data_IF_476726866696
#
_entry.id   IF_476726866696
#
_cell.length_a   1.000
_cell.length_b   1.000
_cell.length_c   1.000
_cell.angle_alpha   90.00
_cell.angle_beta   90.00
_cell.angle_gamma   90.00
#
_symmetry.space_group_name_H-M   'P 1'
#
loop_
_entity.id
_entity.type
_entity.pdbx_description
1 polymer ?
#
# COMPACT_ATOMS: atom_id res chain seq x y z
N UNK A 1 11.91 5.39 -15.67
CA UNK A 1 9.98 4.97 -15.84
C UNK A 1 10.34 3.95 -17.27
N UNK A 2 10.73 4.72 -18.78
CA UNK A 2 10.10 4.01 -19.75
C UNK A 2 11.24 2.77 -20.34
N UNK A 3 12.18 2.11 -19.19
CA UNK A 3 12.12 1.13 -19.23
C UNK A 3 12.02 0.20 -18.08
N UNK A 4 11.45 0.74 -17.13
CA UNK A 4 11.21 -0.72 -15.92
C UNK A 4 9.79 -0.75 -16.02
N UNK A 5 9.11 0.10 -16.36
CA UNK A 5 7.90 -0.52 -16.61
C UNK A 5 7.07 -1.20 -17.68
N UNK A 6 7.94 -1.41 -18.86
CA UNK A 6 7.83 -2.34 -19.77
C UNK A 6 8.13 -3.83 -19.68
N UNK A 7 9.53 -3.89 -18.70
CA UNK A 7 9.72 -4.50 -17.87
C UNK A 7 9.03 -5.51 -16.99
N UNK A 8 8.35 -4.55 -16.06
CA UNK A 8 7.25 -4.76 -14.99
C UNK A 8 6.14 -5.51 -15.88
N UNK A 9 5.70 -4.69 -16.49
CA UNK A 9 4.60 -5.48 -17.61
C UNK A 9 5.18 -6.83 -17.90
N UNK A 10 5.80 -6.97 -18.73
CA UNK A 10 6.46 -8.35 -19.35
C UNK A 10 6.50 -9.48 -17.79
N UNK A 11 7.10 -8.92 -17.37
CA UNK A 11 7.81 -10.07 -16.17
C UNK A 11 6.22 -10.30 -15.14
N UNK A 12 5.17 -9.89 -14.95
CA UNK A 12 4.11 -10.17 -14.28
C UNK A 12 2.98 -10.91 -15.86
N UNK A 13 3.26 -10.16 -16.96
CA UNK A 13 2.66 -10.98 -17.87
C UNK A 13 3.06 -12.47 -18.02
N UNK A 14 4.39 -12.99 -17.70
CA UNK A 14 5.06 -14.59 -17.75
C UNK A 14 4.58 -15.00 -16.27
N UNK A 15 4.18 -14.15 -15.30
CA UNK A 15 3.67 -15.01 -13.89
C UNK A 15 2.08 -14.44 -14.23
N UNK A 16 1.51 -14.75 -14.90
CA UNK A 16 0.04 -14.80 -15.59
C UNK A 16 -0.72 -13.20 -14.46
N UNK A 17 -0.28 -12.47 -14.75
CA UNK A 17 -0.76 -10.91 -13.77
C UNK A 17 -0.80 -10.11 -15.01
N UNK A 18 -1.99 -9.47 -15.71
CA UNK A 18 -2.39 -8.13 -15.85
C UNK A 18 -3.23 -6.93 -15.57
N UNK A 19 -2.62 -6.11 -15.42
CA UNK A 19 -3.59 -5.30 -15.12
C UNK A 19 -4.72 -4.66 -15.72
N UNK A 20 -5.85 -4.16 -15.68
CA UNK A 20 -6.27 -3.52 -16.49
C UNK A 20 -6.40 -1.71 -16.62
N UNK A 21 -5.54 -1.54 -15.74
CA UNK A 21 -5.12 0.14 -15.65
C UNK A 21 -3.21 -0.01 -14.88
N UNK A 22 -2.89 0.47 -15.59
CA UNK A 22 -1.79 1.19 -15.08
C UNK A 22 -1.83 2.92 -14.67
N UNK A 23 -1.75 3.06 -13.08
CA UNK A 23 -2.29 4.37 -13.01
C UNK A 23 -0.55 4.89 -12.62
N UNK A 24 -0.37 6.12 -12.94
CA UNK A 24 0.69 6.97 -12.38
C UNK A 24 0.26 7.91 -11.63
N UNK A 25 0.82 8.21 -10.64
CA UNK A 25 1.02 9.07 -9.51
C UNK A 25 1.13 10.36 -9.56
N UNK A 26 2.07 10.83 -10.84
CA UNK A 26 2.37 11.82 -11.90
C UNK A 26 0.85 12.81 -12.01
N UNK A 27 0.09 11.67 -12.54
CA UNK A 27 -1.02 12.68 -13.08
C UNK A 27 -2.05 13.30 -12.03
N UNK A 28 -1.70 12.93 -10.97
CA UNK A 28 -2.49 13.13 -9.81
C UNK A 28 -1.73 15.23 -9.45
N UNK A 29 -0.58 15.06 -9.98
CA UNK A 29 0.29 16.64 -9.37
C UNK A 29 0.13 17.30 -10.67
N UNK A 30 0.24 16.57 -11.77
CA UNK A 30 0.08 17.13 -12.94
C UNK A 30 -1.03 18.35 -13.22
N UNK A 31 -2.05 17.33 -12.76
CA UNK A 31 -3.59 17.67 -13.04
C UNK A 31 -4.09 18.52 -11.70
N UNK A 32 -2.98 18.98 -10.81
CA UNK A 32 -3.61 19.73 -9.39
C UNK A 32 -4.59 18.66 -8.54
N UNK A 33 -4.75 17.23 -8.82
CA UNK A 33 -5.82 16.67 -8.02
C UNK A 33 -5.24 16.46 -6.71
N UNK A 34 -4.29 16.59 -6.75
CA UNK A 34 -3.94 16.16 -5.13
C UNK A 34 -3.99 17.75 -4.28
N UNK A 35 -3.64 18.68 -5.09
CA UNK A 35 -4.43 20.15 -4.74
C UNK A 35 -5.51 20.14 -4.15
N UNK A 36 -6.49 20.22 -4.89
CA UNK A 36 -7.97 19.82 -4.79
C UNK A 36 -7.82 19.01 -3.54
N UNK A 37 -7.69 17.83 -3.45
CA UNK A 37 -7.50 17.00 -2.25
C UNK A 37 -7.33 17.98 -1.42
N UNK A 38 -6.61 18.38 -1.33
CA UNK A 38 -5.88 19.10 0.31
C UNK A 38 -6.65 20.12 0.41
N UNK A 39 -7.56 20.75 -1.02
CA UNK A 39 -8.21 21.63 -0.58
C UNK A 39 -9.58 21.27 0.01
N UNK A 40 -10.11 20.43 -0.09
CA UNK A 40 -11.47 19.88 0.35
C UNK A 40 -11.09 19.24 1.64
N UNK A 41 -10.31 18.81 2.02
CA UNK A 41 -9.67 18.88 3.81
C UNK A 41 -9.66 20.03 4.43
N UNK A 42 -9.49 21.08 3.78
CA UNK A 42 -9.47 22.58 4.12
C UNK A 42 -10.58 22.75 4.34
N UNK A 43 -11.75 23.05 3.32
CA UNK A 43 -12.59 23.48 3.07
C UNK A 43 -14.14 22.53 4.48
N UNK A 44 -13.50 21.25 4.42
CA UNK A 44 -14.13 20.71 5.74
C UNK A 44 -13.61 20.75 7.18
N UNK A 45 -12.44 21.57 7.07
CA UNK A 45 -11.84 22.31 8.63
C UNK A 45 -11.50 21.18 9.37
N UNK A 46 -10.83 20.11 8.37
CA UNK A 46 -9.86 18.97 8.60
C UNK A 46 -8.36 19.13 8.37
N UNK A 47 -7.73 20.52 8.21
CA UNK A 47 -6.69 20.98 8.13
C UNK A 47 -6.28 22.12 9.18
N UNK A 48 -4.92 22.64 9.79
CA UNK A 48 -4.19 23.88 9.95
C UNK A 48 -3.17 23.50 9.94
N UNK A 49 -2.64 25.36 9.81
CA UNK A 49 -1.37 25.90 9.48
C UNK A 49 -0.30 25.74 10.89
N UNK A 50 0.72 25.05 10.83
CA UNK A 50 1.85 25.11 11.48
C UNK A 50 3.38 25.26 10.85
N UNK A 51 4.21 26.19 11.67
CA UNK A 51 5.37 26.34 10.93
C UNK A 51 5.67 26.26 9.72
N UNK A 52 4.78 27.46 8.96
CA UNK A 52 4.31 27.63 7.67
C UNK A 52 4.69 25.84 6.73
N UNK A 53 3.84 24.80 7.63
CA UNK A 53 3.20 23.67 7.26
C UNK A 53 2.15 23.68 7.25
N UNK A 54 1.17 22.77 6.05
CA UNK A 54 -0.08 22.35 6.55
C UNK A 54 -0.06 20.98 7.02
N UNK A 55 -0.90 20.83 8.07
CA UNK A 55 -1.20 20.08 8.87
C UNK A 55 -2.49 18.71 8.76
N UNK A 56 -3.01 18.06 8.58
CA UNK A 56 -4.47 16.90 8.77
C UNK A 56 -4.49 17.11 10.44
N UNK A 57 -5.62 16.92 10.88
CA UNK A 57 -5.53 16.75 12.40
C UNK A 57 -5.82 15.33 12.16
N UNK A 58 -5.38 14.42 11.74
CA UNK A 58 -5.15 13.08 11.98
C UNK A 58 -5.99 12.43 13.45
N UNK A 59 -5.12 13.18 14.57
CA UNK A 59 -5.55 12.97 15.81
C UNK A 59 -6.53 12.44 15.97
N UNK A 60 -8.19 13.70 15.59
CA UNK A 60 -8.74 14.40 15.80
C UNK A 60 -9.63 13.40 14.75
N UNK A 61 -9.34 13.10 13.58
CA UNK A 61 -10.33 12.42 13.02
C UNK A 61 -10.54 10.73 13.71
N UNK A 62 -8.99 10.20 13.96
CA UNK A 62 -9.21 9.27 14.62
C UNK A 62 -9.92 9.07 15.86
N UNK A 63 -9.66 9.86 16.86
CA UNK A 63 -10.32 9.70 17.91
C UNK A 63 -12.23 9.92 17.67
N UNK A 64 -12.67 10.67 16.81
CA UNK A 64 -13.79 10.50 16.43
C UNK A 64 -14.13 9.38 16.04
N UNK A 65 -13.74 8.65 15.24
CA UNK A 65 -13.71 7.13 14.43
C UNK A 65 -13.79 6.12 15.98
N UNK A 66 -12.62 6.24 16.23
CA UNK A 66 -12.86 5.28 17.68
C UNK A 66 -13.65 5.22 18.66
N UNK A 67 -13.84 6.81 19.09
CA UNK A 67 -15.18 6.87 19.88
C UNK A 67 -16.66 6.29 19.26
N UNK A 68 -16.74 6.85 18.11
CA UNK A 68 -18.04 6.02 17.27
C UNK A 68 -17.78 4.44 17.04
N UNK A 69 -16.96 3.64 17.52
CA UNK A 69 -16.66 2.69 17.42
C UNK A 69 -16.65 1.83 19.36
N UNK A 70 -16.99 3.06 19.89
CA UNK A 70 -17.37 3.18 21.38
C UNK A 70 -15.85 2.79 22.17
N UNK A 71 -15.06 2.77 21.70
CA UNK A 71 -13.25 3.31 22.59
C UNK A 71 -13.99 4.25 23.64
N UNK A 72 -13.10 4.18 25.10
CA UNK A 72 -13.35 5.63 25.64
C UNK A 72 -12.50 6.26 25.44
N UNK A 73 -12.36 7.85 26.07
CA UNK A 73 -11.69 9.00 26.15
C UNK A 73 -10.16 8.20 26.72
N UNK A 74 -10.01 7.81 27.75
CA UNK A 74 -9.14 7.15 28.44
C UNK A 74 -7.92 6.31 27.84
N UNK A 75 -8.54 5.34 26.64
CA UNK A 75 -7.96 4.66 25.90
C UNK A 75 -7.48 4.93 24.30
N UNK A 76 -8.13 6.03 24.18
CA UNK A 76 -7.96 7.28 23.19
C UNK A 76 -6.66 8.07 23.49
N UNK A 77 -6.39 7.85 24.33
CA UNK A 77 -5.32 9.53 24.98
C UNK A 77 -4.11 8.46 24.85
N UNK A 78 -4.14 7.09 25.47
CA UNK A 78 -2.91 6.43 25.84
C UNK A 78 -2.31 5.75 24.61
N UNK A 79 -3.05 6.23 23.03
CA UNK A 79 -2.55 5.66 21.69
C UNK A 79 -1.66 6.85 21.06
N UNK A 80 -1.61 7.83 21.72
CA UNK A 80 -0.69 9.16 21.69
C UNK A 80 -0.86 9.18 19.71
N UNK A 81 -2.44 9.95 19.66
CA UNK A 81 -2.39 9.79 18.16
C UNK A 81 -2.20 11.88 17.64
N UNK A 82 -1.19 11.22 16.62
CA UNK A 82 -0.51 12.30 16.02
C UNK A 82 -0.84 12.73 14.82
N UNK A 83 -0.89 14.00 14.31
CA UNK A 83 -1.05 14.86 13.16
C UNK A 83 0.11 14.11 11.72
N UNK A 84 -0.51 14.31 10.67
CA UNK A 84 -0.04 14.42 9.51
C UNK A 84 0.61 15.54 8.96
N UNK A 85 1.95 15.97 8.27
CA UNK A 85 1.84 17.15 7.31
C UNK A 85 1.37 16.74 6.01
N UNK A 86 0.56 17.70 5.23
CA UNK A 86 -0.59 17.51 3.63
C UNK A 86 0.81 18.23 3.11
N UNK A 87 1.26 19.12 3.14
CA UNK A 87 2.20 20.26 2.53
C UNK A 87 3.08 20.98 3.26
N UNK A 88 4.64 20.24 2.91
CA UNK A 88 5.82 21.10 3.46
C UNK A 88 5.76 22.48 3.59
N UNK A 89 6.42 22.89 4.64
CA UNK A 89 7.11 24.51 4.30
C UNK A 89 7.45 24.76 3.30
N UNK A 90 8.40 23.92 2.22
CA UNK A 90 8.73 24.94 1.19
C UNK A 90 7.82 24.48 0.04
N UNK A 91 6.57 24.47 0.26
CA UNK A 91 5.36 24.17 -0.75
C UNK A 91 4.41 22.67 -1.17
N UNK A 92 5.56 21.70 -1.21
CA UNK A 92 5.85 20.32 -1.44
C UNK A 92 4.66 19.44 -0.72
N UNK A 93 3.72 18.89 -1.39
CA UNK A 93 3.36 17.70 -1.12
C UNK A 93 3.55 16.70 -0.24
N UNK A 94 3.45 15.92 0.72
CA UNK A 94 3.70 14.66 1.23
C UNK A 94 3.48 13.79 0.80
N UNK A 95 4.04 12.66 0.36
CA UNK A 95 3.35 11.15 -0.26
C UNK A 95 2.20 10.70 0.23
N UNK A 96 1.75 11.20 1.99
CA UNK A 96 0.67 10.92 2.46
C UNK A 96 -0.82 11.88 1.38
N UNK A 97 -0.81 13.00 1.55
CA UNK A 97 -1.02 14.22 0.62
C UNK A 97 -1.82 13.10 -0.83
N UNK A 98 -0.36 12.79 -1.71
CA UNK A 98 -0.93 12.19 -3.02
C UNK A 98 -1.80 10.41 -2.65
N UNK A 99 -1.06 10.14 -1.53
CA UNK A 99 -1.66 8.80 -1.62
C UNK A 99 -3.02 9.25 -1.01
N UNK A 100 -3.49 10.01 -0.01
CA UNK A 100 -5.36 10.31 0.33
C UNK A 100 -5.75 11.18 -1.18
N UNK A 101 -5.19 11.40 -2.35
CA UNK A 101 -5.88 11.79 -3.41
C UNK A 101 -5.92 10.66 -4.63
N UNK A 102 -4.84 9.99 -4.48
CA UNK A 102 -5.60 8.92 -5.42
C UNK A 102 -6.39 8.06 -4.66
N UNK A 103 -6.83 7.39 -3.53
CA UNK A 103 -7.84 6.46 -2.98
C UNK A 103 -9.22 7.58 -3.03
N UNK A 104 -9.13 9.37 -2.86
CA UNK A 104 -10.15 9.89 -3.37
C UNK A 104 -10.37 9.75 -5.24
N UNK A 105 -9.34 9.71 -5.81
CA UNK A 105 -9.98 9.73 -7.19
C UNK A 105 -10.53 7.66 -7.52
N UNK A 106 -9.83 6.86 -7.00
CA UNK A 106 -10.55 5.41 -7.14
C UNK A 106 -11.80 5.85 -6.75
N UNK A 107 -12.60 6.18 -5.63
CA UNK A 107 -13.80 6.59 -4.79
C UNK A 107 -14.71 7.79 -6.08
N UNK A 108 -14.10 8.76 -6.13
CA UNK A 108 -14.74 9.83 -6.56
C UNK A 108 -14.59 10.16 -8.27
N UNK A 109 -13.92 9.60 -9.08
CA UNK A 109 -13.65 9.87 -9.57
C UNK A 109 -13.63 8.52 -11.05
N UNK A 110 -13.13 7.16 -10.56
CA UNK A 110 -13.43 6.06 -11.18
C UNK A 110 -14.67 5.43 -10.76
N UNK A 111 -14.98 5.51 -9.65
CA UNK A 111 -16.88 5.22 -8.84
C UNK A 111 -16.50 4.05 -8.56
N UNK A 112 -15.32 3.26 -7.99
CA UNK A 112 -15.57 2.11 -7.48
C UNK A 112 -16.54 2.04 -6.18
N UNK A 113 -17.20 1.28 -5.59
CA UNK A 113 -17.91 1.00 -4.63
C UNK A 113 -16.96 0.14 -3.48
N UNK A 114 -15.94 -0.24 -3.92
CA UNK A 114 -14.78 -0.79 -2.71
C UNK A 114 -13.73 -0.90 -3.70
N UNK A 115 -12.76 -0.61 -2.27
CA UNK A 115 -11.20 -0.64 -2.93
C UNK A 115 -10.61 -1.37 -2.22
N UNK A 116 -10.22 -2.74 -2.70
CA UNK A 116 -8.85 -3.68 -1.60
C UNK A 116 -7.81 -3.18 -2.18
N UNK A 117 -6.66 -2.35 -1.27
CA UNK A 117 -5.14 -2.60 -1.40
C UNK A 117 -4.51 -3.85 -0.72
N UNK A 118 -3.67 -4.32 -1.53
CA UNK A 118 -2.74 -5.10 -0.97
C UNK A 118 -1.47 -4.46 -0.63
N UNK A 119 -0.51 -4.37 0.37
CA UNK A 119 0.53 -3.40 0.90
C UNK A 119 1.17 -4.59 1.51
N UNK A 120 2.54 -4.53 2.01
CA UNK A 120 3.29 -4.78 2.49
C UNK A 120 3.04 -4.79 4.20
N UNK A 121 2.85 -5.31 5.44
CA UNK A 121 3.25 -4.97 6.66
C UNK A 121 3.45 -3.90 7.60
N UNK A 122 5.08 -3.45 7.30
CA UNK A 122 5.45 -2.66 7.33
C UNK A 122 4.67 -0.71 7.09
N UNK A 123 3.44 -1.17 5.86
CA UNK A 123 2.56 -0.16 6.40
C UNK A 123 1.34 -0.49 7.33
N UNK A 124 1.17 -1.30 8.44
CA UNK A 124 0.31 -1.34 9.18
C UNK A 124 0.07 -0.15 9.71
N UNK A 125 1.28 0.93 10.31
CA UNK A 125 0.83 2.31 10.43
C UNK A 125 0.07 3.15 9.60
N UNK A 126 0.00 2.65 8.61
CA UNK A 126 -0.87 3.87 7.39
C UNK A 126 -2.69 3.78 7.50
N UNK A 127 -2.72 2.33 7.95
CA UNK A 127 -4.22 1.93 7.39
C UNK A 127 -5.40 2.83 8.08
N UNK A 128 -5.03 3.25 9.38
CA UNK A 128 -5.75 4.06 9.97
C UNK A 128 -5.87 5.21 9.46
N UNK A 129 -4.63 5.72 9.49
CA UNK A 129 -4.93 6.84 8.80
C UNK A 129 -5.97 7.47 7.88
N UNK A 130 -5.46 6.59 6.62
CA UNK A 130 -5.60 6.85 5.47
C UNK A 130 -6.70 6.43 5.25
N UNK A 131 -8.11 5.09 6.15
CA UNK A 131 -9.40 5.10 6.04
C UNK A 131 -10.02 6.28 6.68
N UNK A 132 -9.04 6.92 7.93
CA UNK A 132 -9.49 8.16 8.60
C UNK A 132 -9.67 9.53 7.61
N UNK A 133 -8.78 9.60 6.30
CA UNK A 133 -9.05 10.55 5.72
C UNK A 133 -9.92 10.41 4.42
N UNK A 134 -10.20 8.67 4.09
CA UNK A 134 -11.33 8.83 3.34
C UNK A 134 -12.69 9.31 4.08
N UNK A 135 -12.71 9.13 5.54
CA UNK A 135 -13.74 9.38 5.92
C UNK A 135 -14.39 10.76 6.33
N UNK A 136 -13.07 11.54 6.68
CA UNK A 136 -12.98 12.91 6.33
C UNK A 136 -13.56 13.70 5.14
N UNK A 137 -13.16 12.96 4.08
CA UNK A 137 -13.82 13.68 2.58
C UNK A 137 -15.51 13.24 2.84
N UNK A 138 -15.68 12.18 3.57
CA UNK A 138 -17.18 12.10 3.32
C UNK A 138 -17.28 10.62 2.42
N UNK A 139 -16.19 9.60 2.32
CA UNK A 139 -16.05 8.93 0.97
C UNK A 139 -15.76 7.14 1.82
N UNK A 140 -16.62 6.89 3.21
CA UNK A 140 -16.51 5.89 4.19
C UNK A 140 -15.17 4.83 4.25
N UNK A 141 -14.44 5.63 4.35
CA UNK A 141 -12.81 5.21 4.25
C UNK A 141 -13.12 3.53 4.94
N UNK A 142 -14.15 3.67 6.16
CA UNK A 142 -13.95 2.68 7.30
C UNK A 142 -14.87 1.68 6.58
N UNK A 143 -15.98 1.24 5.52
CA UNK A 143 -16.38 0.39 5.14
C UNK A 143 -15.78 0.19 3.51
N UNK A 144 -15.55 1.01 3.38
CA UNK A 144 -15.10 0.98 1.70
C UNK A 144 -13.85 0.82 1.06
N UNK A 145 -12.88 1.22 1.46
CA UNK A 145 -11.60 0.43 1.58
C UNK A 145 -11.35 -0.56 2.75
N UNK A 146 -10.61 -1.67 1.77
CA UNK A 146 -10.15 -2.65 2.66
C UNK A 146 -8.53 -2.62 2.33
N UNK A 147 -7.77 -3.19 3.17
CA UNK A 147 -6.51 -2.80 2.97
C UNK A 147 -6.01 -4.61 3.62
N UNK A 148 -5.65 -5.15 3.09
CA UNK A 148 -4.55 -6.87 3.17
C UNK A 148 -3.46 -6.57 3.72
N UNK A 149 -2.77 -6.86 4.56
CA UNK A 149 -1.55 -6.58 4.91
C UNK A 149 -0.67 -8.32 4.68
N UNK A 150 0.14 -8.02 3.52
CA UNK A 150 1.31 -8.83 3.27
C UNK A 150 2.34 -9.41 4.19
N UNK A 151 2.64 -10.32 4.64
CA UNK A 151 4.09 -10.55 5.03
C UNK A 151 4.97 -10.24 4.17
N UNK A 152 6.59 -10.32 4.10
CA UNK A 152 7.97 -10.37 3.56
C UNK A 152 7.96 -11.85 3.43
N UNK A 153 7.67 -12.21 1.80
CA UNK A 153 8.38 -13.94 1.83
C UNK A 153 10.03 -13.93 1.66
N UNK A 154 10.45 -15.35 2.68
CA UNK A 154 11.34 -15.10 2.65
C UNK A 154 12.07 -16.48 1.52
N UNK A 155 12.73 -16.11 0.97
CA UNK A 155 13.30 -17.14 -0.11
C UNK A 155 13.85 -18.22 0.70
N UNK A 156 14.55 -19.51 0.52
CA UNK A 156 15.13 -20.35 1.09
C UNK A 156 15.77 -21.27 0.20
N UNK A 157 17.01 -22.18 0.25
CA UNK A 157 17.90 -22.85 -0.64
C UNK A 157 18.61 -23.80 -0.01
N UNK A 158 17.89 -24.94 0.58
CA UNK A 158 19.28 -25.92 1.40
C UNK A 158 19.20 -25.49 2.93
N UNK A 159 17.78 -24.92 2.81
CA UNK A 159 17.88 -24.74 4.60
C UNK A 159 18.68 -23.15 4.51
N UNK A 160 19.20 -22.19 3.68
CA UNK A 160 19.54 -20.93 4.00
C UNK A 160 18.93 -20.07 3.20
N UNK A 161 18.79 -19.05 3.99
CA UNK A 161 17.62 -17.54 3.71
C UNK A 161 18.74 -17.13 2.24
N UNK A 162 17.48 -16.77 0.98
CA UNK A 162 18.30 -16.70 -0.42
C UNK A 162 18.27 -15.28 -0.28
N UNK A 163 19.33 -14.11 0.04
CA UNK A 163 19.38 -12.69 0.07
C UNK A 163 19.27 -11.78 -1.35
N UNK A 164 20.13 -12.62 -1.79
CA UNK A 164 20.04 -11.85 -3.20
C UNK A 164 20.70 -12.77 -4.42
N UNK A 165 20.65 -12.74 -5.89
CA UNK A 165 20.48 -13.48 -6.29
C UNK A 165 22.24 -14.17 -6.87
N UNK A 166 22.07 -14.92 -7.48
CA UNK A 166 23.55 -15.01 -7.53
C UNK A 166 24.34 -14.68 -8.69
N UNK A 167 23.48 -14.16 -9.61
CA UNK A 167 23.72 -14.08 -11.10
C UNK A 167 24.09 -12.74 -10.96
N UNK A 168 23.31 -11.46 -10.27
CA UNK A 168 23.20 -10.27 -10.18
C UNK A 168 23.91 -9.52 -8.80
N UNK A 169 23.69 -10.66 -7.98
CA UNK A 169 24.39 -9.65 -6.46
C UNK A 169 23.54 -8.76 -5.76
N UNK A 170 22.12 -8.99 -6.36
CA UNK A 170 21.21 -7.85 -5.90
C UNK A 170 20.13 -8.93 -5.65
N UNK A 171 19.01 -8.09 -5.17
CA UNK A 171 17.75 -8.67 -4.09
C UNK A 171 17.40 -9.36 -5.41
N UNK A 172 16.59 -10.91 -4.90
CA UNK A 172 16.09 -11.83 -6.09
C UNK A 172 14.84 -11.02 -6.74
N UNK A 173 14.94 -10.37 -7.80
CA UNK A 173 13.83 -10.29 -9.07
C UNK A 173 12.93 -11.20 -9.14
N UNK A 174 11.70 -11.22 -9.73
CA UNK A 174 10.50 -11.85 -9.77
C UNK A 174 10.94 -12.70 -11.37
N UNK A 175 12.01 -12.04 -12.35
CA UNK A 175 12.43 -12.70 -13.75
C UNK A 175 13.33 -13.89 -12.72
N UNK A 176 14.32 -13.67 -12.21
CA UNK A 176 15.24 -14.64 -11.66
C UNK A 176 14.39 -15.72 -10.68
N UNK A 177 13.49 -15.56 -10.00
CA UNK A 177 12.70 -16.61 -9.50
C UNK A 177 12.21 -16.96 -10.62
N UNK A 178 11.53 -16.83 -11.55
CA UNK A 178 11.15 -17.45 -12.62
C UNK A 178 11.37 -18.08 -13.85
N UNK A 179 12.76 -17.68 -13.85
CA UNK A 179 14.17 -18.25 -14.51
C UNK A 179 14.14 -20.09 -13.55
N UNK A 180 14.04 -20.28 -12.36
CA UNK A 180 14.68 -21.21 -11.34
C UNK A 180 13.53 -22.16 -11.32
N UNK A 181 11.79 -21.25 -11.09
CA UNK A 181 10.91 -21.80 -10.60
C UNK A 181 10.02 -22.19 -11.60
N UNK A 182 8.91 -22.90 -12.19
CA UNK A 182 7.78 -22.99 -13.03
C UNK A 182 6.51 -21.78 -12.42
N UNK A 183 5.97 -21.01 -13.18
CA UNK A 183 5.20 -20.34 -13.03
C UNK A 183 3.83 -20.74 -12.07
N UNK A 184 3.23 -22.05 -12.61
CA UNK A 184 2.54 -22.72 -11.70
C UNK A 184 2.63 -23.00 -10.48
N UNK A 185 3.95 -23.93 -10.10
CA UNK A 185 4.65 -23.73 -8.86
C UNK A 185 4.88 -22.71 -7.94
N UNK A 186 5.30 -21.56 -8.46
CA UNK A 186 5.18 -20.50 -8.07
C UNK A 186 4.00 -19.80 -7.17
N UNK A 187 3.18 -19.79 -8.35
CA UNK A 187 1.50 -19.50 -7.98
C UNK A 187 0.42 -20.31 -6.89
N UNK A 188 0.89 -21.63 -7.08
CA UNK A 188 0.50 -22.28 -5.81
C UNK A 188 1.25 -21.96 -4.53
N UNK A 189 2.58 -21.95 -4.55
CA UNK A 189 3.05 -21.44 -3.01
C UNK A 189 2.71 -20.49 -2.40
N UNK A 190 2.72 -19.02 -3.60
CA UNK A 190 2.09 -17.95 -2.95
C UNK A 190 0.66 -17.72 -2.69
N UNK A 191 0.21 -18.92 -3.01
CA UNK A 191 -1.32 -18.59 -3.07
C UNK A 191 -1.77 -19.70 -1.59
N UNK A 192 -0.90 -20.53 -1.70
CA UNK A 192 -1.39 -21.19 -0.67
C UNK A 192 -1.84 -20.87 1.54
N UNK A 193 -0.76 -19.79 1.16
CA UNK A 193 -0.30 -19.36 2.45
C UNK A 193 -0.44 -17.35 2.54
N UNK A 194 -1.29 -17.06 2.13
CA UNK A 194 -1.30 -15.44 1.57
C UNK A 194 -1.15 -14.17 2.83
N UNK A 195 -1.39 -15.22 4.31
CA UNK A 195 -1.75 -14.27 5.49
C UNK A 195 -0.39 -14.61 6.22
N UNK A 196 0.13 -15.45 6.51
CA UNK A 196 1.54 -15.80 6.98
C UNK A 196 2.80 -15.18 6.25
N UNK A 197 3.69 -15.08 7.26
CA UNK A 197 5.10 -15.35 6.82
C UNK A 197 5.68 -16.20 6.22
N UNK A 198 5.82 -16.57 4.86
CA UNK A 198 6.08 -17.53 4.21
C UNK A 198 7.93 -17.48 3.78
N UNK A 199 8.33 -18.87 4.34
CA UNK A 199 9.20 -19.25 3.47
C UNK A 199 9.37 -20.33 2.14
N UNK A 200 9.77 -19.80 1.28
CA UNK A 200 9.34 -20.08 0.31
C UNK A 200 11.11 -20.75 -0.40
N UNK A 201 10.61 -22.55 -0.42
CA UNK A 201 11.73 -23.26 -0.99
C UNK A 201 12.03 -23.35 -2.14
N UNK A 202 12.81 -22.67 -2.34
CA UNK A 202 13.13 -22.89 -4.22
C UNK A 202 13.56 -24.52 -4.77
N UNK A 203 14.42 -25.37 -3.60
CA UNK A 203 14.79 -26.63 -3.94
C UNK A 203 13.19 -27.76 -4.02
N UNK A 204 12.10 -27.54 -2.63
CA UNK A 204 11.03 -28.15 -2.85
C UNK A 204 10.04 -28.03 -3.88
N UNK A 205 10.47 -26.24 -4.23
CA UNK A 205 9.55 -25.55 -5.52
C UNK A 205 9.90 -26.31 -7.03
N UNK A 206 10.80 -26.89 -7.02
CA UNK A 206 11.24 -27.93 -8.36
C UNK A 206 11.48 -29.48 -7.92
N UNK A 207 10.92 -29.52 -7.40
CA UNK A 207 10.26 -30.92 -7.03
C UNK A 207 9.59 -31.88 -7.92
N UNK A 208 9.74 -32.94 -8.20
CA UNK A 208 8.52 -33.31 -9.23
C UNK A 208 8.07 -34.65 -8.15
N UNK A 209 8.01 -34.47 -7.04
CA UNK A 209 7.86 -35.75 -6.23
C UNK A 209 6.35 -35.60 -4.92
N UNK A 210 6.09 -36.05 -3.99
CA UNK A 210 4.25 -35.69 -3.30
C UNK A 210 4.92 -35.08 -2.41
N UNK A 211 5.79 -34.58 -2.61
CA UNK A 211 6.25 -33.43 -1.18
C UNK A 211 5.97 -32.06 -1.94
N UNK A 212 6.25 -31.72 -3.21
CA UNK A 212 5.69 -30.49 -4.05
C UNK A 212 4.44 -29.52 -3.75
#
# INVERSE_FOLDING_TARGET
>A
LSVNIPKMKSDLARYGIQYDQWFFESSLHESGYVADTVAALTDKGYTYEKDGALWLKTSQILAENLRRAGKSDEAIEKLGLKDDVLRRANGFYTYFAADIAYHRNKFAVRGFDKVINIWGADHHGHVARLKGAMDALGLDGAHRLDIVLMQLVKLVQDGEVVRMSKRTGKAVSLTDLLDMVPVDACRYFFNAKPETQMEFDLGLAVREDSEN
#
